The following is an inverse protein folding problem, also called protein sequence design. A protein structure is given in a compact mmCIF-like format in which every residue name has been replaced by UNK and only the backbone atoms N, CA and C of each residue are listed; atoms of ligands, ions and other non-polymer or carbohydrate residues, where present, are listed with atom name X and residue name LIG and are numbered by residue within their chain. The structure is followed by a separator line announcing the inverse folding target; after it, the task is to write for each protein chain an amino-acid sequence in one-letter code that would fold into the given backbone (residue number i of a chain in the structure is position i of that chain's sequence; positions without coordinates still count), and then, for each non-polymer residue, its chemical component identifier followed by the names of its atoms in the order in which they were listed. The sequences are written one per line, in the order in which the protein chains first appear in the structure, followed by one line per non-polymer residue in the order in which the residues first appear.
data_IF_050488300796
#
_entry.id   IF_050488300796
#
_cell.length_a   1.000
_cell.length_b   1.000
_cell.length_c   1.000
_cell.angle_alpha   90.00
_cell.angle_beta   90.00
_cell.angle_gamma   90.00
#
_symmetry.space_group_name_H-M   'P 1'
#
loop_
_entity.id
_entity.type
_entity.pdbx_description
1 polymer ?
#
# COMPACT_ATOMS: atom_id res chain seq x y z
N UNK A 1 -8.57 -8.67 -11.01
CA UNK A 1 -9.27 -7.38 -10.41
C UNK A 1 -8.32 -6.57 -10.17
N UNK A 2 -8.91 -5.40 -10.32
CA UNK A 2 -7.97 -4.21 -9.33
C UNK A 2 -8.88 -3.48 -8.77
N UNK A 3 -8.19 -2.75 -7.26
CA UNK A 3 -8.94 -1.91 -6.60
C UNK A 3 -8.10 -0.76 -6.08
N UNK A 4 -8.99 0.40 -5.93
CA UNK A 4 -8.10 1.87 -5.41
C UNK A 4 -8.50 2.07 -4.41
N UNK A 5 -7.38 1.92 -3.69
CA UNK A 5 -7.44 2.32 -2.50
C UNK A 5 -7.74 4.01 -1.73
N UNK A 6 -7.06 4.25 -3.47
CA UNK A 6 -7.12 6.17 -3.00
C UNK A 6 -5.43 6.66 -3.45
N UNK A 7 -5.45 7.38 -4.10
CA UNK A 7 -4.07 8.56 -3.49
C UNK A 7 -4.17 9.73 -2.76
N UNK A 8 -2.36 9.92 -2.51
CA UNK A 8 -2.32 11.15 -1.58
C UNK A 8 -1.46 12.06 -2.82
N UNK A 9 -1.74 13.67 -2.96
CA UNK A 9 -1.73 14.68 -3.74
C UNK A 9 -1.78 15.64 -3.07
N UNK A 10 -0.67 16.26 -2.46
CA UNK A 10 -0.72 16.92 -1.17
C UNK A 10 0.27 18.28 -1.91
N UNK A 11 0.05 19.58 -0.70
CA UNK A 11 0.79 20.56 -0.76
C UNK A 11 2.31 20.21 0.20
N UNK A 12 1.77 19.45 1.11
CA UNK A 12 2.26 19.17 2.41
C UNK A 12 2.47 17.89 2.17
N UNK A 13 4.19 17.73 2.67
CA UNK A 13 4.52 16.36 2.35
C UNK A 13 4.46 15.59 3.64
N UNK A 14 4.22 13.93 3.51
CA UNK A 14 4.32 13.07 4.57
C UNK A 14 5.64 13.48 4.80
N UNK A 15 6.00 13.46 6.24
CA UNK A 15 7.55 13.71 7.27
C UNK A 15 7.54 12.00 7.53
N UNK A 16 9.38 12.10 7.48
CA UNK A 16 9.55 10.76 7.41
C UNK A 16 8.91 9.86 9.08
N UNK A 17 9.01 9.14 8.97
CA UNK A 17 8.32 7.88 9.89
C UNK A 17 6.70 8.18 9.93
N UNK A 18 5.91 9.30 9.23
CA UNK A 18 4.44 9.67 8.85
C UNK A 18 3.50 8.47 8.45
N UNK A 19 2.48 8.65 9.01
CA UNK A 19 1.66 7.57 8.08
C UNK A 19 0.53 8.52 7.29
N UNK A 20 0.35 7.16 6.27
CA UNK A 20 -0.31 7.59 4.79
C UNK A 20 -1.50 6.55 5.59
N UNK A 21 -2.14 6.92 5.72
CA UNK A 21 -3.96 5.95 6.05
C UNK A 21 -5.37 6.23 4.89
N UNK A 22 -4.79 5.40 3.53
CA UNK A 22 -6.11 6.06 2.57
C UNK A 22 -7.40 5.14 3.05
N UNK A 23 -8.36 5.90 2.33
CA UNK A 23 -9.63 5.39 2.90
C UNK A 23 -9.57 3.89 2.71
N UNK A 24 -10.61 3.36 3.43
CA UNK A 24 -10.96 1.74 3.28
C UNK A 24 -11.52 1.43 1.80
N UNK A 25 -11.67 0.39 1.56
CA UNK A 25 -12.79 -0.24 0.41
C UNK A 25 -13.61 -1.34 0.95
N UNK A 26 -14.74 -1.02 -0.28
CA UNK A 26 -15.72 -2.26 0.13
C UNK A 26 -15.49 -3.25 -1.09
N UNK A 27 -15.09 -4.76 -1.08
CA UNK A 27 -14.99 -5.55 -2.05
C UNK A 27 -15.71 -6.05 -1.90
N UNK A 28 -16.88 -6.80 -3.00
CA UNK A 28 -17.85 -7.41 -3.40
C UNK A 28 -17.20 -8.55 -4.38
N UNK A 29 -16.85 -9.46 -3.95
CA UNK A 29 -16.90 -10.50 -5.13
C UNK A 29 -17.92 -11.65 -5.08
N UNK A 30 -19.09 -11.76 -6.10
CA UNK A 30 -20.19 -11.72 -6.34
C UNK A 30 -20.43 -13.29 -6.69
N UNK A 31 -19.24 -14.16 -7.19
CA UNK A 31 -19.38 -15.55 -7.56
C UNK A 31 -19.06 -16.08 -6.56
N UNK A 32 -19.55 -17.81 -6.57
CA UNK A 32 -19.65 -18.73 -5.79
C UNK A 32 -18.21 -19.58 -6.08
N UNK A 33 -17.84 -20.14 -5.11
CA UNK A 33 -17.27 -21.07 -5.84
C UNK A 33 -15.21 -20.62 -6.30
N UNK A 34 -14.95 -19.36 -6.00
CA UNK A 34 -13.91 -18.99 -6.23
C UNK A 34 -12.70 -18.95 -5.45
N UNK A 35 -11.76 -19.91 -5.83
CA UNK A 35 -10.21 -19.50 -5.10
C UNK A 35 -9.17 -18.52 -5.30
N UNK A 36 -9.19 -18.13 -4.36
CA UNK A 36 -7.65 -16.86 -4.69
C UNK A 36 -6.34 -17.67 -5.00
N UNK A 37 -6.05 -17.08 -6.17
CA UNK A 37 -4.75 -17.40 -6.17
C UNK A 37 -3.79 -16.90 -5.86
N UNK A 38 -3.62 -15.35 -5.65
CA UNK A 38 -2.64 -14.37 -5.40
C UNK A 38 -3.68 -12.99 -4.95
N UNK A 39 -3.54 -12.21 -4.37
CA UNK A 39 -3.21 -11.05 -3.98
C UNK A 39 -2.47 -10.19 -3.71
N UNK A 40 -2.20 -8.89 -4.06
CA UNK A 40 -1.14 -8.16 -3.41
C UNK A 40 -1.56 -7.10 -3.90
N UNK A 41 -0.94 -6.22 -2.72
CA UNK A 41 -0.87 -4.60 -3.29
C UNK A 41 0.39 -3.83 -3.50
N UNK A 42 0.42 -3.03 -4.12
CA UNK A 42 1.04 -2.19 -5.09
C UNK A 42 0.81 -0.75 -4.45
N UNK A 43 1.97 -0.23 -3.99
CA UNK A 43 2.17 1.13 -3.52
C UNK A 43 3.35 1.04 -4.58
N UNK A 44 2.85 2.78 -5.24
CA UNK A 44 3.79 3.55 -5.46
C UNK A 44 3.66 4.95 -4.82
N UNK A 45 4.89 5.59 -5.20
CA UNK A 45 5.33 7.25 -4.52
C UNK A 45 6.52 7.92 -4.82
N UNK A 46 6.40 8.92 -4.80
CA UNK A 46 7.52 9.76 -4.91
C UNK A 46 8.09 10.59 -3.67
N UNK A 47 9.29 9.76 -3.09
CA UNK A 47 10.33 10.49 -2.06
C UNK A 47 10.85 11.99 -2.67
N UNK A 48 10.33 13.04 -1.89
CA UNK A 48 11.04 14.36 -2.44
C UNK A 48 11.69 14.79 -2.08
N UNK A 49 12.80 14.14 -1.08
CA UNK A 49 14.18 14.46 -0.62
C UNK A 49 15.57 13.33 -1.24
N UNK A 50 16.69 13.97 -1.19
CA UNK A 50 18.01 12.72 -1.26
C UNK A 50 18.15 12.18 -0.48
N UNK A 51 17.24 11.83 0.63
CA UNK A 51 17.38 10.93 1.63
C UNK A 51 17.33 9.84 1.10
N UNK A 52 17.92 8.61 1.45
CA UNK A 52 17.55 7.42 1.38
C UNK A 52 16.47 6.80 2.38
N UNK A 53 15.96 6.15 1.48
CA UNK A 53 14.42 5.24 2.50
C UNK A 53 15.39 4.02 3.05
N UNK A 54 15.49 3.78 4.27
CA UNK A 54 16.05 2.40 5.08
C UNK A 54 15.01 1.69 5.27
N UNK A 55 13.85 2.30 5.08
CA UNK A 55 12.54 1.27 5.78
C UNK A 55 10.81 1.83 5.05
N UNK A 56 10.12 0.52 4.52
CA UNK A 56 8.95 1.07 4.15
C UNK A 56 7.94 0.08 5.12
N UNK A 57 7.28 0.63 5.86
CA UNK A 57 6.21 -0.51 6.31
C UNK A 57 5.00 -0.39 5.78
N UNK A 58 4.42 -1.66 4.94
CA UNK A 58 2.68 -1.75 4.29
C UNK A 58 1.95 -2.49 5.10
N UNK A 59 0.91 -2.04 5.88
CA UNK A 59 0.13 -2.53 6.58
C UNK A 59 -1.60 -2.76 6.02
N UNK A 60 -2.11 -3.86 6.10
CA UNK A 60 -3.24 -4.49 5.38
C UNK A 60 -3.62 -5.34 6.67
N UNK A 61 -5.30 -5.22 6.20
CA UNK A 61 -5.87 -5.93 7.09
C UNK A 61 -8.06 -6.29 6.66
N UNK A 62 -8.45 -7.14 6.48
CA UNK A 62 -10.29 -7.02 7.02
C UNK A 62 -10.45 -5.98 7.86
N UNK A 63 -11.55 -5.17 7.67
CA UNK A 63 -12.03 -3.99 8.93
C UNK A 63 -11.61 -2.93 8.11
N UNK A 64 -11.83 -1.55 9.07
CA UNK A 64 -11.56 -0.23 8.46
C UNK A 64 -10.26 0.47 9.29
N UNK A 65 -9.80 -0.56 9.90
CA UNK A 65 -8.63 0.13 11.23
C UNK A 65 -7.32 -0.93 10.90
N UNK A 66 -6.46 0.20 10.12
CA UNK A 66 -4.86 -0.64 9.53
C UNK A 66 -3.93 -1.17 10.70
N UNK A 67 -3.95 -2.31 11.45
CA UNK A 67 -3.30 -3.06 12.37
C UNK A 67 -1.94 -3.78 12.29
N UNK A 68 -2.47 -4.44 11.11
CA UNK A 68 -0.98 -5.53 10.62
C UNK A 68 -0.37 -5.58 9.66
N UNK A 69 0.95 -5.55 10.00
CA UNK A 69 2.01 -5.35 9.13
C UNK A 69 1.76 -6.74 8.05
N UNK A 70 2.00 -6.06 6.57
CA UNK A 70 2.02 -7.13 5.91
C UNK A 70 3.21 -7.11 4.94
N UNK A 71 3.78 -6.58 5.07
CA UNK A 71 5.64 -6.09 4.64
C UNK A 71 6.18 -5.14 5.19
N UNK A 72 7.43 -5.64 5.06
CA UNK A 72 8.43 -4.72 6.25
C UNK A 72 9.47 -5.16 5.14
N UNK A 73 9.85 -3.58 4.22
CA UNK A 73 10.62 -3.89 3.49
C UNK A 73 12.22 -3.02 3.77
N UNK A 74 12.83 -3.83 4.25
CA UNK A 74 14.01 -3.57 4.91
C UNK A 74 15.39 -3.13 4.29
N UNK A 75 14.98 -3.17 2.87
CA UNK A 75 16.12 -3.17 1.94
C UNK A 75 15.65 -2.43 0.75
N UNK A 76 16.42 -1.35 -0.52
CA UNK A 76 16.26 -0.74 -1.11
C UNK A 76 15.33 -0.51 -2.45
N UNK A 77 14.10 -0.41 -2.43
CA UNK A 77 13.11 -0.73 -3.08
C UNK A 77 12.64 1.03 -3.57
N UNK A 78 13.93 1.71 -3.98
CA UNK A 78 13.75 2.86 -4.50
C UNK A 78 14.31 3.10 -6.10
N UNK A 79 14.40 3.68 -6.85
CA UNK A 79 14.94 3.93 -8.03
C UNK A 79 14.69 5.94 -7.83
N UNK A 80 16.28 6.05 -7.93
CA UNK A 80 16.98 7.21 -7.80
C UNK A 80 16.77 8.21 -9.36
N UNK A 81 16.20 9.38 -9.43
CA UNK A 81 16.10 10.53 -10.56
C UNK A 81 17.67 11.42 -10.04
N UNK A 82 17.76 12.13 -10.41
CA UNK A 82 18.90 13.38 -10.08
C UNK A 82 17.97 14.30 -8.88
N UNK A 83 16.56 14.01 -9.22
CA UNK A 83 15.80 15.40 -8.84
C UNK A 83 14.90 14.44 -7.95
N UNK A 84 14.40 13.39 -7.77
CA UNK A 84 13.52 12.90 -7.28
C UNK A 84 13.71 11.28 -6.61
N UNK A 85 12.96 10.87 -5.73
CA UNK A 85 13.74 8.73 -5.53
C UNK A 85 11.85 8.48 -5.85
N UNK A 86 11.80 7.56 -6.71
CA UNK A 86 10.69 6.82 -7.34
C UNK A 86 10.56 5.43 -6.34
N UNK A 87 9.53 5.23 -5.54
CA UNK A 87 9.28 4.33 -4.48
C UNK A 87 8.30 3.50 -5.25
N UNK A 88 8.07 2.03 -5.30
CA UNK A 88 7.60 1.18 -5.89
C UNK A 88 7.50 -0.28 -5.20
N UNK A 89 6.55 -0.27 -4.61
CA UNK A 89 6.42 -1.99 -3.74
C UNK A 89 5.32 -2.56 -4.17
N UNK A 90 5.74 -3.82 -3.68
CA UNK A 90 4.59 -4.93 -4.30
C UNK A 90 4.64 -5.62 -2.76
N UNK A 91 3.67 -5.77 -1.85
CA UNK A 91 3.03 -6.81 -0.91
C UNK A 91 2.08 -7.88 -0.95
N UNK A 92 2.59 -8.96 -0.73
CA UNK A 92 1.59 -10.03 -0.47
C UNK A 92 0.75 -10.05 0.63
N UNK A 93 -0.35 -10.09 0.18
CA UNK A 93 -1.80 -10.23 1.13
C UNK A 93 -2.73 -10.91 1.06
N UNK A 94 -2.54 -12.25 0.00
CA UNK A 94 -3.54 -13.20 -0.33
C UNK A 94 -4.11 -13.97 0.98
N UNK A 95 -3.03 -14.29 1.90
CA UNK A 95 -3.73 -14.72 3.57
C UNK A 95 -4.76 -13.99 4.10
N UNK A 96 -4.94 -12.42 3.69
CA UNK A 96 -6.15 -11.72 4.53
C UNK A 96 -6.86 -11.30 3.84
N UNK A 97 -6.85 -12.20 2.61
CA UNK A 97 -8.26 -12.34 1.76
C UNK A 97 -9.44 -13.23 2.03
N UNK A 98 -10.07 -12.96 3.34
CA UNK A 98 -10.55 -14.22 3.91
C UNK A 98 -12.05 -14.59 3.98
N UNK A 99 -12.72 -13.23 3.19
CA UNK A 99 -14.40 -12.71 3.16
C UNK A 99 -14.95 -12.59 1.70
N UNK A 100 -16.04 -12.95 1.52
CA UNK A 100 -15.95 -12.76 -0.08
C UNK A 100 -17.41 -11.81 -0.54
N UNK A 101 -18.06 -11.36 0.52
CA UNK A 101 -19.32 -10.60 0.55
C UNK A 101 -19.07 -9.56 1.02
N UNK A 102 -18.99 -7.93 0.72
CA UNK A 102 -19.21 -6.39 1.40
C UNK A 102 -18.10 -6.69 2.60
N UNK A 103 -17.19 -7.01 2.25
CA UNK A 103 -15.92 -7.24 3.30
C UNK A 103 -14.72 -5.98 2.65
N UNK A 104 -15.34 -5.41 4.09
CA UNK A 104 -14.10 -3.91 3.89
C UNK A 104 -12.71 -3.97 3.96
N UNK A 105 -11.71 -3.41 3.24
CA UNK A 105 -10.04 -3.69 3.40
C UNK A 105 -9.44 -2.47 4.16
N UNK A 106 -8.51 -2.04 4.88
CA UNK A 106 -8.52 -1.02 5.25
C UNK A 106 -6.28 -1.47 4.77
N UNK A 107 -5.84 -0.18 4.67
CA UNK A 107 -4.10 -0.21 4.33
C UNK A 107 -3.24 1.19 5.32
N UNK A 108 -2.30 0.99 5.63
CA UNK A 108 -1.26 2.25 5.98
C UNK A 108 -0.14 2.14 4.83
N UNK A 109 0.30 3.04 5.08
CA UNK A 109 2.04 3.15 4.48
C UNK A 109 2.24 4.03 5.73
N UNK A 110 4.00 3.37 5.42
CA UNK A 110 4.65 4.11 6.33
C UNK A 110 6.09 4.46 6.35
N UNK A 111 7.02 5.47 5.22
CA UNK A 111 8.15 5.54 4.90
C UNK A 111 9.26 6.12 6.09
N UNK A 112 10.43 5.35 6.32
CA UNK A 112 11.42 5.87 7.09
C UNK A 112 12.63 6.27 6.03
N UNK A 113 13.02 7.93 6.18
CA UNK A 113 13.97 8.23 5.72
C UNK A 113 13.54 9.85 5.20
N UNK A 114 13.54 9.90 3.68
CA UNK A 114 12.77 11.00 3.15
C UNK A 114 11.43 11.34 3.39
N UNK A 115 10.92 12.61 3.32
CA UNK A 115 9.73 12.78 3.33
C UNK A 115 9.24 12.47 1.58
N UNK A 116 7.26 12.61 1.84
CA UNK A 116 7.54 11.64 0.50
C UNK A 116 5.82 11.94 0.40
N UNK A 117 5.52 11.81 -0.99
CA UNK A 117 4.21 12.50 -1.49
C UNK A 117 3.56 11.43 -3.38
N UNK A 118 2.58 11.99 -3.35
CA UNK A 118 2.04 11.49 -4.67
C UNK A 118 1.87 10.27 -4.57
N UNK A 119 1.50 9.94 -3.41
CA UNK A 119 1.17 8.10 -3.44
C UNK A 119 -0.08 7.81 -3.78
N UNK A 120 -0.14 6.56 -4.47
CA UNK A 120 -0.99 5.21 -4.71
C UNK A 120 -0.96 4.08 -4.39
N UNK A 121 -2.23 3.47 -3.93
CA UNK A 121 -2.19 2.51 -3.55
C UNK A 121 -3.26 1.11 -3.84
N UNK A 122 -2.97 0.36 -4.86
CA UNK A 122 -4.23 -0.62 -5.12
C UNK A 122 -3.66 -1.98 -4.78
N UNK A 123 -4.91 -2.44 -4.83
CA UNK A 123 -5.27 -4.15 -4.29
C UNK A 123 -5.67 -4.36 -5.73
N UNK A 124 -5.18 -5.92 -6.05
CA UNK A 124 -4.87 -6.91 -7.21
C UNK A 124 -5.24 -8.11 -6.38
N UNK A 125 -6.58 -8.72 -6.74
CA UNK A 125 -6.87 -9.80 -6.36
C UNK A 125 -6.99 -10.97 -8.14
N UNK A 126 -6.65 -12.46 -8.15
CA UNK A 126 -6.67 -13.12 -8.88
C UNK A 126 -6.95 -14.24 -8.32
N UNK A 127 -7.86 -15.02 -9.28
CA UNK A 127 -8.78 -15.90 -8.94
C UNK A 127 -9.00 -17.15 -10.12
#
# INVERSE_FOLDING_TARGET
MEWNFGSYYSVADIASNGQWNPPYITINLPETGITIRNAYLEFEGLAVSKVNMSNMNIYFNAGTVPGTIVDNITAQYTYRTGESIVVCAKANVTSQITSWTNQNYCSRVIITGPTSNMHSLKLYITY
#
